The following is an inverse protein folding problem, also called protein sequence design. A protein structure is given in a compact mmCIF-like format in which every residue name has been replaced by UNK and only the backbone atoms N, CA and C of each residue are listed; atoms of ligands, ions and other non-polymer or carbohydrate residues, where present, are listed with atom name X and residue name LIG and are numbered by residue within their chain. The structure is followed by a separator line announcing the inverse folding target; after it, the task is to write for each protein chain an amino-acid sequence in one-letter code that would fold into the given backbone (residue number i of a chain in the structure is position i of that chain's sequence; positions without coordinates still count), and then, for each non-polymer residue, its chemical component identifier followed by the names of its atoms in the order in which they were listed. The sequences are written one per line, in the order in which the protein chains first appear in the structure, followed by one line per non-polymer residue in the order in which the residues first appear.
data_IF_540673229585
#
_entry.id   IF_540673229585
#
_cell.length_a   1.000
_cell.length_b   1.000
_cell.length_c   1.000
_cell.angle_alpha   90.00
_cell.angle_beta   90.00
_cell.angle_gamma   90.00
#
_symmetry.space_group_name_H-M   'P 1'
#
loop_
_entity.id
_entity.type
_entity.pdbx_description
1 polymer ?
#
# COMPACT_ATOMS: atom_id res chain seq x y z
N UNK A 1 15.29 7.86 -13.48
CA UNK A 1 13.99 8.40 -14.44
C UNK A 1 13.71 10.06 -13.84
N UNK A 2 13.23 10.53 -15.07
CA UNK A 2 12.88 11.87 -14.94
C UNK A 2 11.56 12.96 -14.93
N UNK A 3 10.87 11.94 -14.26
CA UNK A 3 9.00 11.70 -14.65
C UNK A 3 8.49 12.01 -13.13
N UNK A 4 7.26 12.33 -13.05
CA UNK A 4 6.63 12.62 -11.51
C UNK A 4 5.99 11.10 -11.42
N UNK A 5 5.89 10.49 -12.02
CA UNK A 5 5.86 8.72 -12.02
C UNK A 5 6.32 7.84 -11.54
N UNK A 6 7.75 8.05 -11.29
CA UNK A 6 8.90 7.76 -10.55
C UNK A 6 8.92 8.15 -8.80
N UNK A 7 8.41 8.92 -8.86
CA UNK A 7 8.25 9.74 -7.14
C UNK A 7 7.30 8.79 -6.81
N UNK A 8 6.07 8.73 -7.17
CA UNK A 8 4.98 7.95 -6.81
C UNK A 8 5.49 6.94 -6.60
N UNK A 9 6.22 6.49 -7.45
CA UNK A 9 6.47 4.59 -7.24
C UNK A 9 7.33 4.54 -5.88
N UNK A 10 8.34 5.54 -6.27
CA UNK A 10 9.42 5.69 -5.17
C UNK A 10 8.65 5.80 -3.86
N UNK A 11 7.83 6.52 -3.27
CA UNK A 11 7.36 6.86 -2.03
C UNK A 11 6.45 5.47 -1.73
N UNK A 12 5.57 5.19 -2.58
CA UNK A 12 5.00 3.44 -2.81
C UNK A 12 5.37 2.44 -2.11
N UNK A 13 6.97 2.57 -2.76
CA UNK A 13 8.02 1.35 -2.17
C UNK A 13 8.03 1.84 -0.60
N UNK A 14 8.64 2.96 -0.16
CA UNK A 14 8.69 3.43 0.87
C UNK A 14 7.28 2.91 1.99
N UNK A 15 6.32 3.28 1.61
CA UNK A 15 5.16 3.42 2.46
C UNK A 15 4.91 1.73 2.25
N UNK A 16 4.90 0.85 1.61
CA UNK A 16 5.06 -0.85 1.94
C UNK A 16 6.29 -1.36 2.76
N UNK A 17 7.21 -1.09 2.62
CA UNK A 17 8.14 -1.46 3.71
C UNK A 17 7.54 -1.04 4.63
N UNK A 18 7.24 0.02 5.11
CA UNK A 18 6.76 0.62 6.43
C UNK A 18 5.88 -0.22 6.73
N UNK A 19 4.54 -0.51 6.09
CA UNK A 19 3.62 -1.49 6.47
C UNK A 19 4.39 -2.53 6.80
N UNK A 20 5.15 -3.06 5.78
CA UNK A 20 5.51 -4.73 6.53
C UNK A 20 6.14 -4.35 7.79
N UNK A 21 6.92 -3.26 8.06
CA UNK A 21 7.55 -2.64 9.69
C UNK A 21 6.46 -2.90 10.74
N UNK A 22 5.77 -1.89 10.19
CA UNK A 22 4.46 -1.57 11.48
C UNK A 22 3.52 -2.81 11.74
N UNK A 23 3.13 -3.75 10.57
CA UNK A 23 2.48 -5.17 10.68
C UNK A 23 3.17 -6.25 11.57
N UNK A 24 4.31 -6.61 10.99
CA UNK A 24 5.33 -7.47 12.04
C UNK A 24 5.51 -6.94 13.53
N UNK A 25 6.08 -5.70 13.95
CA UNK A 25 5.79 -4.94 15.19
C UNK A 25 4.67 -5.37 15.66
N UNK A 26 3.73 -5.16 15.20
CA UNK A 26 2.15 -5.36 15.83
C UNK A 26 2.03 -6.57 16.27
N UNK A 27 2.37 -7.83 15.51
CA UNK A 27 2.06 -8.94 15.47
C UNK A 27 2.98 -9.49 16.83
N UNK A 28 4.38 -9.04 17.07
CA UNK A 28 5.26 -9.55 18.03
C UNK A 28 4.52 -8.80 19.52
N UNK A 29 4.00 -7.62 19.25
CA UNK A 29 3.15 -7.00 20.31
C UNK A 29 2.85 -7.79 20.61
N UNK A 30 1.61 -8.47 19.78
CA UNK A 30 0.18 -9.06 20.51
C UNK A 30 0.88 -10.42 20.88
N UNK A 31 2.19 -11.19 20.43
CA UNK A 31 2.40 -12.35 20.80
C UNK A 31 2.97 -12.33 22.28
N UNK A 32 3.66 -11.40 22.57
CA UNK A 32 4.05 -11.04 23.47
C UNK A 32 3.16 -10.51 25.17
N UNK A 33 2.10 -9.90 24.36
CA UNK A 33 0.78 -9.84 25.38
C UNK A 33 0.23 -11.18 26.03
N UNK A 34 0.04 -12.09 24.98
CA UNK A 34 -0.22 -13.28 24.97
C UNK A 34 0.63 -14.26 25.99
N UNK A 35 1.67 -13.93 25.46
CA UNK A 35 2.26 -14.52 26.31
C UNK A 35 2.41 -14.30 28.01
N UNK A 36 2.21 -13.37 28.22
CA UNK A 36 1.71 -12.43 29.30
C UNK A 36 3.06 -11.88 29.62
N UNK A 37 4.10 -11.68 28.76
CA UNK A 37 5.68 -11.35 28.94
C UNK A 37 5.52 -9.60 29.00
N UNK A 38 4.35 -8.88 28.25
CA UNK A 38 4.32 -7.59 28.31
C UNK A 38 2.87 -7.43 28.98
N UNK A 39 2.79 -6.50 30.47
CA UNK A 39 1.52 -6.50 30.95
C UNK A 39 1.28 -4.99 31.20
N UNK A 40 2.13 -4.25 31.25
CA UNK A 40 2.28 -2.67 31.26
C UNK A 40 0.91 -2.23 30.35
N UNK A 41 -0.30 -1.76 30.56
CA UNK A 41 -1.41 -1.59 30.21
C UNK A 41 -1.54 0.03 29.69
N UNK A 42 -0.41 0.78 29.61
CA UNK A 42 -0.40 1.85 29.08
C UNK A 42 0.52 1.78 28.01
N UNK A 43 1.61 0.76 27.84
CA UNK A 43 1.91 0.09 26.40
C UNK A 43 1.33 -0.03 25.61
N UNK A 44 0.45 -1.10 26.28
CA UNK A 44 -0.61 -2.01 25.00
C UNK A 44 -1.65 -0.86 24.44
N UNK A 45 -1.77 0.27 25.56
CA UNK A 45 -3.07 0.95 25.19
C UNK A 45 -1.94 2.01 23.90
N UNK A 46 -0.76 2.71 24.13
CA UNK A 46 -0.18 3.52 23.28
C UNK A 46 -0.08 2.43 21.91
N UNK A 47 0.39 1.14 21.79
CA UNK A 47 0.71 0.28 20.55
C UNK A 47 -0.61 0.09 19.75
N UNK A 48 -1.80 -0.36 20.70
CA UNK A 48 -2.96 -0.54 20.16
C UNK A 48 -3.91 0.82 19.47
N UNK A 49 -3.69 2.09 19.90
CA UNK A 49 -3.69 3.15 19.31
C UNK A 49 -2.82 3.51 17.73
N UNK A 50 -1.39 3.63 18.58
CA UNK A 50 -0.84 4.30 16.79
C UNK A 50 -0.44 2.97 16.08
N UNK A 51 0.10 1.95 16.35
CA UNK A 51 0.02 0.52 15.07
C UNK A 51 -1.19 0.66 14.73
N UNK A 52 -2.71 0.70 14.82
CA UNK A 52 -3.48 1.04 13.72
C UNK A 52 -3.98 1.79 12.93
N UNK A 53 -3.83 3.22 13.58
CA UNK A 53 -3.04 4.22 12.93
C UNK A 53 -2.61 4.44 11.72
N UNK A 54 -1.17 3.89 12.30
CA UNK A 54 -0.17 4.21 10.96
C UNK A 54 -0.67 2.96 10.11
N UNK A 55 -0.57 1.85 10.30
CA UNK A 55 -1.13 0.77 9.44
C UNK A 55 -2.40 1.26 8.65
N UNK A 56 -3.25 1.84 9.03
CA UNK A 56 -4.65 2.17 7.79
C UNK A 56 -3.88 3.76 7.41
N UNK A 57 -3.18 4.57 7.47
CA UNK A 57 -2.80 6.02 7.71
C UNK A 57 -1.62 5.59 6.18
N UNK A 58 -0.75 4.36 6.31
CA UNK A 58 0.52 3.86 5.31
C UNK A 58 -1.00 3.10 3.91
N UNK A 59 -1.59 2.16 4.72
CA UNK A 59 -2.36 1.73 3.41
C UNK A 59 -3.45 2.58 2.68
N UNK A 60 -3.81 3.49 2.92
CA UNK A 60 -4.64 4.19 2.44
C UNK A 60 -3.76 5.27 1.62
N UNK A 61 -3.03 6.00 1.76
CA UNK A 61 -2.25 6.73 1.15
C UNK A 61 -1.16 5.95 0.23
N UNK A 62 -0.89 4.62 0.50
CA UNK A 62 -0.13 3.67 -1.04
C UNK A 62 -1.67 3.37 -2.02
N UNK A 63 -2.82 3.25 -1.85
CA UNK A 63 -3.76 3.21 -2.52
C UNK A 63 -3.63 4.19 -3.37
N UNK A 64 -4.19 5.48 -2.63
CA UNK A 64 -3.80 7.00 -3.61
C UNK A 64 -2.38 7.31 -4.34
N UNK A 65 -1.52 6.59 -4.00
CA UNK A 65 -0.10 6.59 -4.98
C UNK A 65 -0.34 5.39 -5.99
N UNK A 66 -0.74 4.27 -6.08
CA UNK A 66 -0.93 3.89 -6.91
C UNK A 66 -1.96 4.30 -8.33
N UNK A 67 -3.23 5.14 -7.50
CA UNK A 67 -4.03 5.79 -8.52
C UNK A 67 -3.28 6.69 -8.95
N UNK A 68 -2.55 7.75 -8.54
CA UNK A 68 -1.89 8.48 -9.27
C UNK A 68 -0.77 8.24 -10.27
N UNK A 69 0.23 6.83 -9.92
CA UNK A 69 0.90 6.53 -10.92
C UNK A 69 0.28 6.15 -11.59
N UNK A 70 -1.28 5.34 -12.28
CA UNK A 70 -2.23 5.13 -13.30
C UNK A 70 -2.37 6.18 -13.91
N UNK A 71 -2.69 7.29 -13.12
CA UNK A 71 -3.60 8.83 -13.93
C UNK A 71 -2.17 9.45 -14.50
N UNK A 72 -1.02 9.22 -13.97
CA UNK A 72 0.23 9.44 -14.47
C UNK A 72 0.72 9.01 -15.82
N UNK A 73 0.36 7.81 -15.56
CA UNK A 73 0.58 7.09 -17.02
C UNK A 73 -0.46 7.17 -18.18
N UNK A 74 -1.86 7.54 -17.76
CA UNK A 74 -2.46 7.64 -18.47
C UNK A 74 -1.99 9.43 -19.36
N UNK A 75 -1.77 10.39 -18.44
CA UNK A 75 -1.51 11.90 -19.64
C UNK A 75 -0.68 11.79 -20.13
N UNK A 76 0.72 10.87 -19.64
CA UNK A 76 2.02 10.58 -20.67
C UNK A 76 1.12 10.11 -21.96
N UNK A 77 0.52 8.74 -22.15
CA UNK A 77 -0.27 8.06 -23.44
C UNK A 77 -0.97 9.08 -24.39
N UNK A 78 -1.67 9.81 -23.16
CA UNK A 78 -2.85 10.87 -23.84
C UNK A 78 -1.81 12.17 -24.53
N UNK A 79 -0.83 12.55 -23.80
CA UNK A 79 -0.17 13.53 -24.37
C UNK A 79 0.45 13.86 -25.31
N UNK A 80 0.97 12.00 -25.13
CA UNK A 80 2.84 12.17 -26.17
C UNK A 80 3.44 13.07 -26.25
N UNK A 81 3.90 13.07 -26.77
CA UNK A 81 5.20 14.34 -27.05
C UNK A 81 5.13 15.81 -26.45
N UNK A 82 3.96 15.95 -26.15
CA UNK A 82 3.53 16.91 -25.51
C UNK A 82 3.70 17.30 -23.73
N UNK A 83 4.05 15.97 -23.38
CA UNK A 83 3.97 15.29 -21.91
C UNK A 83 5.40 16.62 -21.11
N UNK A 84 4.82 17.49 -20.66
CA UNK A 84 5.87 18.05 -19.41
C UNK A 84 6.58 17.40 -18.32
N UNK A 85 7.62 16.67 -18.43
CA UNK A 85 8.46 15.68 -17.57
C UNK A 85 8.73 17.06 -16.19
N UNK A 86 8.93 18.40 -16.22
CA UNK A 86 9.44 18.97 -15.46
C UNK A 86 8.49 19.49 -14.16
N UNK A 87 6.75 19.95 -15.09
CA UNK A 87 5.96 20.33 -14.92
C UNK A 87 5.10 19.04 -14.12
N UNK A 88 5.28 18.30 -14.52
CA UNK A 88 4.91 16.50 -14.16
C UNK A 88 5.62 16.12 -12.27
N UNK A 89 6.95 16.28 -12.42
CA UNK A 89 7.89 16.56 -11.35
C UNK A 89 7.51 17.47 -10.21
N UNK A 90 7.10 18.61 -10.55
CA UNK A 90 6.78 19.27 -9.19
C UNK A 90 5.11 19.06 -8.87
N UNK A 91 4.54 19.16 -9.75
CA UNK A 91 3.22 18.46 -9.45
C UNK A 91 2.86 17.09 -8.49
N UNK A 92 3.61 16.09 -9.01
CA UNK A 92 4.08 15.33 -7.87
C UNK A 92 4.38 15.23 -6.78
N UNK A 93 5.18 16.33 -6.36
CA UNK A 93 5.29 16.74 -4.85
C UNK A 93 4.52 16.87 -3.89
N UNK A 94 3.60 17.65 -5.28
CA UNK A 94 2.33 17.96 -4.30
C UNK A 94 1.26 17.72 -4.08
N UNK A 95 1.02 16.69 -4.84
CA UNK A 95 -0.26 15.42 -5.16
C UNK A 95 0.36 14.67 -3.84
N UNK A 96 1.84 14.43 -3.67
CA UNK A 96 2.00 13.54 -2.56
C UNK A 96 1.87 14.31 -0.98
N UNK A 97 2.16 15.15 -1.44
CA UNK A 97 1.82 15.84 0.48
C UNK A 97 0.48 16.17 0.63
N UNK A 98 -0.65 16.30 -0.41
CA UNK A 98 -1.61 16.57 -0.01
C UNK A 98 -2.58 15.06 0.12
N UNK A 99 -2.08 13.87 -0.38
CA UNK A 99 -1.90 12.66 -0.50
C UNK A 99 -1.83 12.31 1.08
N UNK A 100 -0.74 12.57 1.71
CA UNK A 100 -0.45 12.39 3.07
C UNK A 100 -1.33 13.33 4.04
N UNK A 101 -1.41 14.72 3.82
CA UNK A 101 -2.20 14.93 4.70
C UNK A 101 -4.08 15.08 4.81
N UNK A 102 -4.39 14.64 3.32
CA UNK A 102 -5.81 14.94 3.70
C UNK A 102 -5.94 12.95 4.00
N UNK A 103 -5.16 11.98 3.72
CA UNK A 103 -5.77 10.59 4.08
C UNK A 103 -5.21 10.46 5.92
N UNK A 104 -4.41 11.40 6.66
CA UNK A 104 -4.06 11.45 7.63
C UNK A 104 -5.34 12.45 8.45
N UNK A 105 -6.17 13.42 7.57
CA UNK A 105 -7.05 14.30 8.67
C UNK A 105 -8.41 13.35 8.37
N UNK A 106 -8.52 12.07 7.51
CA UNK A 106 -10.06 11.19 7.31
C UNK A 106 -9.90 10.54 8.41
N UNK A 107 -8.63 9.64 9.01
CA UNK A 107 -8.84 8.48 9.44
C UNK A 107 -8.40 9.03 11.00
N UNK A 108 -8.32 10.47 11.58
CA UNK A 108 -7.55 11.38 12.79
C UNK A 108 -8.89 10.87 14.04
N UNK A 109 -10.14 10.47 13.42
CA UNK A 109 -11.29 10.05 14.44
C UNK A 109 -10.66 8.80 15.20
N UNK A 110 -10.51 7.80 14.38
CA UNK A 110 -10.07 6.34 14.76
C UNK A 110 -9.18 6.25 15.96
N UNK A 111 -8.10 7.08 16.06
CA UNK A 111 -7.30 7.17 17.55
C UNK A 111 -7.53 7.13 18.94
N UNK A 112 -8.67 8.52 18.89
CA UNK A 112 -9.62 8.54 19.65
C UNK A 112 -10.60 7.75 20.33
N UNK A 113 -11.10 6.54 19.74
CA UNK A 113 -12.31 5.70 20.17
C UNK A 113 -11.42 4.54 20.25
N UNK A 114 -10.10 4.06 20.10
CA UNK A 114 -9.82 2.77 20.55
C UNK A 114 -9.36 3.01 22.46
N UNK A 115 -9.82 1.67 22.72
CA UNK A 115 -9.51 1.38 24.07
C UNK A 115 -8.75 -0.11 24.34
N UNK A 116 -8.55 -0.69 25.37
CA UNK A 116 -7.84 -1.98 25.84
C UNK A 116 -9.25 -2.39 26.58
N UNK A 117 -9.88 -4.04 26.31
CA UNK A 117 -10.87 -4.48 27.02
C UNK A 117 -9.90 -5.96 27.47
N UNK A 118 -10.14 -5.77 28.73
CA UNK A 118 -9.69 -7.39 29.16
C UNK A 118 -11.07 -8.38 29.48
N UNK A 119 -10.28 -9.98 28.34
CA UNK A 119 -11.42 -10.74 28.46
C UNK A 119 -10.69 -11.53 30.22
N UNK A 120 -12.06 -11.82 30.68
CA UNK A 120 -11.87 -12.31 32.02
C UNK A 120 -11.95 -13.82 32.24
N UNK A 121 -12.54 -14.63 31.11
CA UNK A 121 -12.35 -15.99 31.16
C UNK A 121 -11.31 -16.30 30.17
N UNK A 122 -10.60 -16.20 29.33
CA UNK A 122 -9.16 -16.61 28.92
C UNK A 122 -7.79 -15.73 29.09
N UNK A 123 -7.83 -14.46 30.32
CA UNK A 123 -7.17 -13.64 30.62
C UNK A 123 -6.20 -13.22 30.05
N UNK A 124 -7.04 -12.85 28.86
CA UNK A 124 -6.82 -12.04 27.80
C UNK A 124 -7.19 -10.48 27.25
N UNK A 125 -5.96 -9.57 26.77
CA UNK A 125 -6.16 -7.89 26.45
C UNK A 125 -6.23 -7.42 24.67
N UNK A 126 -7.38 -7.46 25.09
CA UNK A 126 -7.33 -7.38 23.37
C UNK A 126 -7.38 -5.48 22.83
N UNK A 127 -6.92 -5.06 21.49
CA UNK A 127 -7.80 -3.86 21.34
C UNK A 127 -8.63 -3.91 20.86
N UNK A 128 -9.64 -3.04 21.09
CA UNK A 128 -10.90 -2.99 20.39
C UNK A 128 -11.46 -1.40 20.04
N UNK A 129 -12.51 -1.09 19.59
CA UNK A 129 -12.67 0.43 19.33
C UNK A 129 -14.38 0.13 19.34
N UNK A 130 -14.67 1.14 19.87
CA UNK A 130 -15.78 1.84 20.40
C UNK A 130 -15.98 3.11 19.72
N UNK A 131 -17.05 3.50 18.36
CA UNK A 131 -17.57 4.23 18.15
C UNK A 131 -19.15 4.67 18.49
N UNK A 132 -19.16 5.97 18.54
CA UNK A 132 -20.94 6.59 18.67
C UNK A 132 -21.61 5.95 17.03
N UNK A 133 -22.82 6.29 17.13
CA UNK A 133 -23.57 5.79 15.32
C UNK A 133 -22.94 6.71 14.13
N UNK A 134 -22.93 7.80 15.03
CA UNK A 134 -22.33 8.67 14.07
C UNK A 134 -21.06 8.25 13.43
N UNK A 135 -20.01 8.26 14.09
CA UNK A 135 -18.76 8.42 14.13
C UNK A 135 -18.59 6.72 13.28
N UNK A 136 -19.36 5.90 13.66
CA UNK A 136 -19.16 4.30 12.87
C UNK A 136 -20.03 4.26 11.73
N UNK A 137 -20.61 4.97 11.20
CA UNK A 137 -21.27 5.83 10.00
C UNK A 137 -20.23 6.35 8.95
N UNK A 138 -19.47 7.32 9.54
CA UNK A 138 -18.45 7.78 9.15
C UNK A 138 -17.27 7.27 9.05
N UNK A 139 -16.77 6.31 9.70
CA UNK A 139 -15.87 5.36 9.58
C UNK A 139 -16.02 4.32 8.44
N UNK A 140 -17.14 3.76 8.44
CA UNK A 140 -17.66 2.36 7.27
C UNK A 140 -17.58 3.52 5.80
N UNK A 141 -17.80 4.77 5.62
CA UNK A 141 -18.25 5.83 4.78
C UNK A 141 -16.61 6.44 4.14
N UNK A 142 -15.77 6.45 5.28
CA UNK A 142 -14.11 6.69 4.59
C UNK A 142 -13.71 5.54 4.35
N UNK A 143 -13.76 4.17 4.89
CA UNK A 143 -12.82 3.29 4.66
C UNK A 143 -13.46 2.76 3.36
N UNK A 144 -14.82 2.79 2.61
CA UNK A 144 -15.07 2.87 1.64
C UNK A 144 -14.58 3.79 0.21
N UNK A 145 -14.34 4.58 0.91
CA UNK A 145 -14.23 6.08 0.19
C UNK A 145 -12.50 5.46 -0.39
N UNK A 146 -11.62 5.29 0.71
CA UNK A 146 -10.22 5.37 0.65
C UNK A 146 -10.03 3.56 -0.04
N UNK A 147 -10.89 3.20 -0.37
CA UNK A 147 -10.79 1.35 -0.93
C UNK A 147 -11.40 1.85 -2.64
N UNK A 148 -12.71 1.99 -2.31
CA UNK A 148 -13.02 2.47 -4.19
C UNK A 148 -12.97 3.32 -4.62
N UNK A 149 -12.77 4.54 -5.07
CA UNK A 149 -12.32 5.61 -5.63
C UNK A 149 -10.89 5.22 -6.32
N UNK A 150 -9.80 4.97 -4.99
CA UNK A 150 -8.57 4.80 -5.92
C UNK A 150 -8.43 3.54 -7.11
N UNK A 151 -9.37 2.61 -6.26
CA UNK A 151 -9.43 1.10 -7.10
C UNK A 151 -10.16 1.58 -8.24
N UNK A 152 -11.24 2.20 -8.49
CA UNK A 152 -12.42 2.19 -9.74
C UNK A 152 -11.50 3.44 -10.52
N UNK A 153 -11.01 4.45 -10.35
CA UNK A 153 -9.81 5.09 -10.84
C UNK A 153 -8.53 4.54 -11.71
N UNK A 154 -7.85 3.02 -10.79
CA UNK A 154 -6.85 2.76 -11.71
C UNK A 154 -7.69 1.82 -12.70
N UNK A 155 -8.47 1.19 -12.51
CA UNK A 155 -9.50 0.46 -13.62
C UNK A 155 -9.89 1.15 -14.74
N UNK A 156 -10.73 1.80 -14.74
CA UNK A 156 -11.23 3.29 -15.80
C UNK A 156 -10.01 3.48 -16.96
N UNK A 157 -8.92 4.33 -15.89
CA UNK A 157 -7.68 4.39 -16.59
C UNK A 157 -6.38 3.55 -17.00
N UNK A 158 -6.33 2.27 -16.57
CA UNK A 158 -5.80 1.31 -17.11
C UNK A 158 -6.72 0.60 -18.72
N UNK A 159 -7.92 0.54 -17.88
CA UNK A 159 -8.38 0.69 -19.99
C UNK A 159 -8.53 1.75 -20.64
N UNK A 160 -8.75 3.00 -20.15
CA UNK A 160 -8.45 4.16 -21.38
C UNK A 160 -6.74 3.62 -22.07
N UNK A 161 -5.76 3.46 -21.22
CA UNK A 161 -4.96 3.86 -21.82
C UNK A 161 -4.69 2.95 -22.82
N UNK A 162 -5.33 0.96 -22.79
CA UNK A 162 -5.18 0.00 -23.68
C UNK A 162 -5.93 0.63 -24.94
N UNK A 163 -7.02 1.52 -24.77
CA UNK A 163 -8.00 1.72 -25.52
C UNK A 163 -7.19 3.28 -26.77
N UNK A 164 -6.20 3.83 -26.19
CA UNK A 164 -5.81 4.87 -26.23
C UNK A 164 -4.06 4.67 -27.08
N UNK A 165 -3.72 3.58 -26.31
CA UNK A 165 -2.52 2.94 -27.23
C UNK A 165 -2.92 2.17 -28.59
N UNK A 166 -3.74 1.20 -28.63
CA UNK A 166 -4.26 0.64 -29.28
C UNK A 166 -4.67 0.88 -30.78
N UNK A 167 -5.37 2.55 -30.45
CA UNK A 167 -5.73 3.53 -31.62
C UNK A 167 -4.63 4.52 -32.09
N UNK A 168 -3.38 4.46 -31.51
CA UNK A 168 -2.35 5.06 -32.22
C UNK A 168 -1.56 4.03 -32.91
N UNK A 169 -1.54 3.16 -32.05
CA UNK A 169 -0.86 2.14 -33.03
C UNK A 169 -1.58 1.50 -33.94
N UNK A 170 -2.72 1.43 -34.36
CA UNK A 170 -3.75 1.34 -35.37
C UNK A 170 -3.13 2.24 -36.48
N UNK A 171 -3.86 3.74 -36.52
CA UNK A 171 -3.06 4.89 -36.98
C UNK A 171 -1.79 5.29 -37.55
N UNK A 172 -0.83 4.37 -36.54
CA UNK A 172 0.75 3.99 -37.43
C UNK A 172 1.14 3.20 -37.97
N UNK A 173 0.01 2.08 -38.11
CA UNK A 173 0.49 0.92 -38.36
C UNK A 173 -0.86 0.70 -39.33
N UNK A 174 -0.57 0.62 -40.65
CA UNK A 174 -2.00 0.46 -41.61
C UNK A 174 -2.35 -1.51 -41.76
N UNK A 175 -1.34 -2.09 -41.30
CA UNK A 175 -1.65 -3.23 -41.45
C UNK A 175 -2.58 -4.19 -40.62
N UNK A 176 -3.05 -3.83 -39.37
CA UNK A 176 -3.78 -3.95 -38.41
C UNK A 176 -5.32 -3.15 -37.95
N UNK A 177 -5.77 -3.88 -37.96
CA UNK A 177 -7.17 -3.58 -37.38
C UNK A 177 -6.85 -2.96 -35.98
N UNK A 178 -8.31 -2.07 -35.25
CA UNK A 178 -8.03 -1.19 -34.25
C UNK A 178 -8.40 -2.61 -33.01
N UNK A 179 -9.63 -3.99 -33.97
CA UNK A 179 -9.97 -4.43 -33.08
C UNK A 179 -8.71 -5.80 -33.07
N UNK A 180 -8.37 -6.11 -33.71
CA UNK A 180 -6.92 -7.26 -33.53
C UNK A 180 -5.32 -6.58 -32.81
N UNK A 181 -5.58 -4.87 -32.62
CA UNK A 181 -4.14 -4.40 -32.02
C UNK A 181 -4.95 -4.19 -30.36
N UNK A 182 -6.02 -4.03 -30.21
CA UNK A 182 -6.57 -4.21 -29.06
C UNK A 182 -6.41 -5.59 -28.14
N UNK A 183 -6.74 -6.80 -28.85
CA UNK A 183 -7.13 -7.83 -28.39
C UNK A 183 -5.19 -8.39 -28.19
N UNK A 184 -4.06 -7.97 -28.81
CA UNK A 184 -2.83 -7.89 -28.85
C UNK A 184 -2.46 -7.12 -27.66
N UNK A 185 -2.48 -5.84 -27.29
CA UNK A 185 -2.55 -4.87 -26.31
C UNK A 185 -2.79 -5.62 -25.35
N UNK A 186 -4.20 -6.30 -25.13
CA UNK A 186 -5.01 -6.78 -23.84
C UNK A 186 -4.65 -8.04 -23.93
N UNK A 187 -3.48 -8.82 -24.56
CA UNK A 187 -2.91 -10.59 -24.71
C UNK A 187 -1.89 -10.06 -23.18
N UNK A 188 -1.09 -8.76 -24.05
CA UNK A 188 0.52 -8.75 -23.50
C UNK A 188 0.32 -8.12 -22.04
N UNK A 189 -0.86 -7.13 -21.71
CA UNK A 189 -1.07 -6.18 -21.06
C UNK A 189 -1.89 -7.25 -19.60
N UNK A 190 -2.33 -8.39 -20.16
CA UNK A 190 -3.31 -8.68 -19.00
C UNK A 190 -3.16 -9.10 -17.56
N UNK A 191 -1.76 -9.15 -17.55
CA UNK A 191 -1.21 -9.38 -15.98
C UNK A 191 -1.55 -7.93 -15.35
N UNK A 192 -1.20 -6.99 -15.77
CA UNK A 192 -0.94 -5.64 -15.02
C UNK A 192 -2.64 -5.47 -14.59
N UNK A 193 -3.54 -5.95 -15.38
CA UNK A 193 -5.19 -5.96 -14.76
C UNK A 193 -5.61 -6.85 -13.68
N UNK A 194 -5.29 -7.89 -14.53
CA UNK A 194 -5.15 -9.19 -13.30
C UNK A 194 -4.24 -8.83 -11.73
N UNK A 195 -3.24 -8.20 -11.87
CA UNK A 195 -2.49 -7.90 -10.29
C UNK A 195 -3.34 -7.03 -9.61
N UNK A 196 -3.73 -5.55 -10.74
CA UNK A 196 -4.92 -4.94 -10.20
C UNK A 196 -5.99 -5.43 -9.37
N UNK A 197 -6.52 -6.62 -10.49
CA UNK A 197 -7.55 -7.37 -9.46
C UNK A 197 -7.59 -8.24 -8.49
N UNK A 198 -5.90 -9.06 -8.58
CA UNK A 198 -5.51 -9.85 -7.19
C UNK A 198 -5.61 -8.65 -5.99
N UNK A 199 -5.37 -7.75 -6.02
CA UNK A 199 -5.26 -6.46 -5.38
C UNK A 199 -6.38 -6.65 -4.30
N UNK A 200 -7.59 -6.28 -4.89
CA UNK A 200 -8.73 -6.28 -4.34
C UNK A 200 -9.34 -7.40 -3.70
N UNK A 201 -8.90 -8.66 -4.29
CA UNK A 201 -9.84 -10.15 -3.33
C UNK A 201 -8.82 -10.13 -2.58
N UNK A 202 -7.17 -9.57 -2.14
CA UNK A 202 -7.00 -9.58 -1.37
C UNK A 202 -7.26 -8.71 0.14
N UNK A 203 -7.51 -7.98 -0.40
CA UNK A 203 -7.81 -6.13 0.33
C UNK A 203 -9.29 -6.16 0.65
N UNK A 204 -10.51 -7.03 0.20
CA UNK A 204 -12.15 -7.66 0.32
C UNK A 204 -11.80 -8.11 2.25
N UNK A 205 -11.04 -9.13 2.89
CA UNK A 205 -11.12 -9.11 3.91
C UNK A 205 -11.16 -8.21 4.99
N UNK A 206 -10.26 -7.52 4.61
CA UNK A 206 -10.13 -6.26 5.61
C UNK A 206 -11.52 -5.13 5.76
N UNK A 207 -12.17 -4.91 4.74
CA UNK A 207 -13.35 -4.43 4.57
C UNK A 207 -14.57 -5.12 4.93
N UNK A 208 -14.93 -6.50 4.76
CA UNK A 208 -15.38 -7.40 5.45
C UNK A 208 -15.57 -7.28 6.80
N UNK A 209 -14.06 -7.31 7.56
CA UNK A 209 -13.93 -7.49 8.62
C UNK A 209 -14.27 -6.16 9.59
N UNK A 210 -14.05 -5.12 9.10
CA UNK A 210 -15.14 -3.87 9.36
C UNK A 210 -16.25 -3.23 9.07
N UNK A 211 -17.00 -3.93 8.77
CA UNK A 211 -18.71 -4.42 8.76
C UNK A 211 -18.62 -5.39 9.37
N UNK A 212 -18.20 -6.31 10.47
CA UNK A 212 -18.76 -7.37 11.01
C UNK A 212 -18.28 -7.11 12.72
N UNK A 213 -18.47 -5.88 13.19
CA UNK A 213 -18.46 -5.68 14.66
C UNK A 213 -19.00 -6.49 15.63
N UNK A 214 -19.91 -7.14 15.05
CA UNK A 214 -21.21 -7.75 15.96
C UNK A 214 -21.09 -9.90 15.77
N UNK A 215 -20.01 -10.34 15.47
CA UNK A 215 -20.13 -11.17 14.79
C UNK A 215 -18.98 -12.66 15.82
N UNK A 216 -18.71 -12.38 16.56
CA UNK A 216 -17.99 -13.01 17.46
C UNK A 216 -18.53 -13.93 18.61
N UNK A 217 -19.28 -14.60 18.52
CA UNK A 217 -20.31 -15.30 19.75
C UNK A 217 -19.39 -16.30 20.22
N UNK A 218 -18.86 -17.06 19.70
CA UNK A 218 -18.59 -18.04 19.92
C UNK A 218 -16.70 -18.22 19.53
N UNK A 219 -15.92 -19.02 20.72
CA UNK A 219 -14.51 -19.31 20.84
C UNK A 219 -13.77 -20.19 19.45
N UNK A 220 -15.11 -20.90 18.71
CA UNK A 220 -14.63 -21.39 17.76
C UNK A 220 -14.53 -20.53 16.60
N UNK A 221 -14.92 -19.27 16.06
CA UNK A 221 -14.72 -18.19 15.16
C UNK A 221 -13.83 -17.24 15.37
N UNK A 222 -12.91 -16.93 16.17
CA UNK A 222 -11.92 -16.34 16.48
C UNK A 222 -10.83 -16.98 15.52
N UNK A 223 -10.48 -17.85 15.43
CA UNK A 223 -9.17 -18.43 14.16
C UNK A 223 -9.57 -18.14 12.81
N UNK A 224 -10.90 -18.48 12.61
CA UNK A 224 -11.12 -17.76 10.87
C UNK A 224 -11.18 -16.23 11.19
N UNK A 225 -11.14 -15.93 11.76
CA UNK A 225 -10.94 -14.16 12.07
C UNK A 225 -9.90 -13.77 12.03
N UNK A 226 -8.86 -14.50 12.88
CA UNK A 226 -7.50 -13.96 12.85
C UNK A 226 -6.23 -14.63 11.57
N UNK A 227 -7.29 -15.69 10.76
CA UNK A 227 -6.60 -16.07 9.64
C UNK A 227 -6.88 -15.41 8.41
N UNK A 228 -8.33 -14.62 8.43
CA UNK A 228 -8.91 -13.58 7.52
C UNK A 228 -7.89 -12.36 8.02
N UNK A 229 -7.90 -11.64 8.90
CA UNK A 229 -6.97 -10.31 9.35
C UNK A 229 -5.31 -11.04 9.06
N UNK A 230 -5.11 -12.01 9.05
CA UNK A 230 -3.35 -12.21 8.57
C UNK A 230 -3.51 -11.97 6.84
N UNK A 231 -4.58 -12.69 6.24
CA UNK A 231 -4.98 -12.52 4.71
C UNK A 231 -4.45 -11.06 4.31
N UNK A 232 -5.43 -10.64 5.00
CA UNK A 232 -5.69 -9.25 5.00
C UNK A 232 -4.72 -7.86 4.68
N UNK A 233 -3.28 -8.68 4.87
CA UNK A 233 -2.44 -7.90 5.13
C UNK A 233 -1.23 -8.81 3.98
N UNK A 234 -1.49 -9.67 3.21
CA UNK A 234 -1.08 -10.79 2.32
C UNK A 234 -0.39 -9.31 1.13
N UNK A 235 -1.80 -8.62 0.64
CA UNK A 235 -1.84 -7.49 -0.38
C UNK A 235 -0.14 -6.71 -0.26
N UNK A 236 -0.24 -5.83 0.76
CA UNK A 236 1.07 -4.80 0.97
C UNK A 236 2.24 -5.92 0.93
N UNK A 237 2.19 -7.08 1.09
CA UNK A 237 3.62 -7.94 1.08
C UNK A 237 4.10 -8.01 -0.43
N UNK A 238 2.53 -8.76 -0.98
CA UNK A 238 2.74 -8.94 -2.48
C UNK A 238 3.09 -7.92 -2.98
N UNK A 239 2.25 -6.42 -2.91
CA UNK A 239 2.67 -5.30 -3.56
C UNK A 239 3.96 -5.00 -4.12
N UNK A 240 5.01 -5.33 -3.38
CA UNK A 240 6.26 -4.97 -3.27
C UNK A 240 7.01 -6.03 -4.32
N UNK A 241 6.40 -7.18 -4.49
CA UNK A 241 7.01 -8.12 -4.96
C UNK A 241 6.64 -8.35 -6.53
N UNK A 242 5.36 -8.04 -6.59
CA UNK A 242 4.69 -7.92 -7.59
C UNK A 242 5.24 -6.52 -8.33
N UNK A 243 4.89 -5.60 -7.90
CA UNK A 243 5.19 -4.33 -8.88
C UNK A 243 6.95 -3.92 -8.62
N UNK A 244 7.81 -3.89 -7.77
CA UNK A 244 9.22 -3.95 -7.96
C UNK A 244 9.75 -4.90 -7.87
N UNK A 245 9.17 -6.27 -8.07
CA UNK A 245 10.31 -7.64 -8.17
C UNK A 245 10.29 -8.09 -9.71
N UNK A 246 9.44 -7.75 -10.27
CA UNK A 246 8.67 -7.96 -11.79
C UNK A 246 8.79 -7.00 -12.78
N UNK A 247 9.63 -5.80 -12.39
CA UNK A 247 10.11 -4.75 -13.35
C UNK A 247 11.31 -4.66 -13.77
N UNK A 248 11.93 -4.93 -14.48
CA UNK A 248 13.35 -5.03 -15.31
C UNK A 248 14.06 -3.80 -14.47
N UNK A 249 13.73 -2.54 -15.01
CA UNK A 249 13.88 -1.48 -14.67
C UNK A 249 13.90 -1.18 -13.65
N UNK A 250 12.72 -1.55 -12.85
CA UNK A 250 12.82 -1.24 -11.03
C UNK A 250 14.27 -2.25 -10.05
N UNK A 251 14.23 -3.26 -10.70
CA UNK A 251 15.59 -4.39 -10.50
C UNK A 251 16.24 -4.00 -10.43
N UNK A 252 17.05 -3.47 -11.82
CA UNK A 252 18.31 -2.29 -11.87
C UNK A 252 18.19 -0.89 -10.77
N UNK A 253 16.97 -0.10 -11.00
CA UNK A 253 17.04 0.93 -9.91
C UNK A 253 17.62 0.65 -8.51
N UNK A 254 16.50 -0.14 -8.04
CA UNK A 254 16.78 -1.13 -6.16
C UNK A 254 18.26 -1.16 -6.16
N UNK A 255 18.67 -2.11 -7.06
CA UNK A 255 20.13 -2.89 -7.23
C UNK A 255 20.91 -1.60 -6.80
N UNK A 256 20.76 -0.43 -7.88
CA UNK A 256 21.49 0.96 -8.10
C UNK A 256 21.76 1.12 -6.40
N UNK A 257 20.44 1.45 -5.99
CA UNK A 257 20.36 2.50 -5.11
C UNK A 257 21.02 1.98 -3.56
N UNK A 258 20.86 0.66 -3.57
CA UNK A 258 20.87 -0.57 -2.48
C UNK A 258 21.92 -0.71 -2.73
N UNK A 259 23.05 -0.90 -3.53
CA UNK A 259 24.56 -0.94 -3.48
C UNK A 259 24.94 0.50 -3.47
N UNK A 260 24.60 1.77 -3.79
CA UNK A 260 25.22 2.72 -3.12
C UNK A 260 24.80 2.73 -1.57
N UNK A 261 23.72 2.42 -0.66
CA UNK A 261 23.47 3.25 0.64
C UNK A 261 24.14 1.55 1.22
N UNK A 262 23.97 0.68 0.25
CA UNK A 262 25.28 -0.47 0.94
C UNK A 262 26.66 -0.43 1.35
N UNK A 263 27.52 0.28 0.90
CA UNK A 263 28.43 0.65 0.71
C UNK A 263 28.41 1.96 1.49
N UNK A 264 27.54 2.99 1.58
CA UNK A 264 27.82 4.00 2.27
C UNK A 264 27.94 3.20 4.29
N UNK A 265 26.66 2.30 4.11
CA UNK A 265 26.57 1.14 5.03
C UNK A 265 28.00 0.76 5.66
N UNK A 266 28.33 -0.07 4.81
CA UNK A 266 29.56 -0.80 4.91
C UNK A 266 30.88 0.14 5.61
N UNK A 267 31.02 1.39 4.83
CA UNK A 267 31.81 2.33 5.25
C UNK A 267 31.79 2.75 6.91
N UNK A 268 30.32 2.81 7.35
CA UNK A 268 30.35 3.28 8.64
C UNK A 268 30.07 2.09 9.83
N UNK A 269 29.78 1.18 9.12
CA UNK A 269 29.70 -0.11 10.34
C UNK A 269 31.08 -1.08 10.26
N UNK A 270 31.83 -1.34 9.22
CA UNK A 270 32.71 -2.28 8.86
C UNK A 270 34.35 -0.73 8.08
N UNK A 271 34.84 0.03 8.83
CA UNK A 271 35.80 0.15 8.24
C UNK A 271 37.01 -0.61 8.49
N UNK A 272 36.83 -0.98 6.99
CA UNK A 272 38.17 -1.86 7.19
C UNK A 272 39.69 -0.79 7.19
N UNK A 273 39.86 -0.81 8.33
CA UNK A 273 41.87 -0.34 9.07
C UNK A 273 42.38 -1.23 7.73
N UNK A 274 42.68 -0.53 6.83
CA UNK A 274 44.09 -0.95 6.01
C UNK A 274 45.11 -0.52 6.98
N UNK A 275 45.86 -1.77 7.46
CA UNK A 275 46.97 -1.46 8.24
C UNK A 275 47.65 -1.72 7.34
N UNK A 276 48.39 -0.33 7.09
CA UNK A 276 49.82 0.06 5.92
C UNK A 276 50.74 -0.78 6.66
N UNK A 277 51.56 -2.13 6.78
CA UNK A 277 52.81 -2.63 7.13
C UNK A 277 53.58 -1.93 6.06
N UNK A 278 53.56 -0.66 6.70
CA UNK A 278 55.51 -0.34 6.19
C UNK A 278 56.38 -0.66 6.89
N UNK A 279 56.61 -2.09 6.30
CA UNK A 279 58.26 -1.75 7.31
C UNK A 279 58.96 -2.99 5.92
#
# INVERSE_FOLDING_TARGET
RKTGCGLYLLTSSITSILVIICFYMKLWILIFSQMNTITSRSFLLFNCISSEFILRFLLATTDWLHASVTIERFFVVFRGVQFDKTKSRKLAKLIIFIIFVLTAASIIHDPFHRHLIEDTEDQRTWCWVKFTSEVESYNKFINIFHFIIPFSLNVILVIGIMIITARQRSSAQRIFTFQQQLKRQFDHHKHLIFSSFLLIILALPRLIISFLPNCMKSPKEYKLFLASYFISFIPPILHFFVFVLTSEIYKKEFTTVFKQKWEIFRRWFFPIRVLSTRN
#
